data_IF_316103197860
#
_entry.id   IF_316103197860
#
_cell.length_a   1.000
_cell.length_b   1.000
_cell.length_c   1.000
_cell.angle_alpha   90.00
_cell.angle_beta   90.00
_cell.angle_gamma   90.00
#
_symmetry.space_group_name_H-M   'P 1'
#
loop_
_entity.id
_entity.type
_entity.pdbx_description
1 polymer ?
#
# COMPACT_ATOMS: atom_id res chain seq x y z
N UNK A 1 -1.40 2.42 2.43
CA UNK A 1 -2.74 1.40 1.70
C UNK A 1 -2.14 0.17 0.80
N UNK A 2 -3.25 -0.65 1.57
CA UNK A 2 -2.85 -1.82 1.43
C UNK A 2 -4.34 -2.55 1.52
N UNK A 3 -4.49 -3.83 1.18
CA UNK A 3 -5.45 -5.02 1.07
C UNK A 3 -5.01 -6.45 1.67
N UNK A 4 -5.60 -7.06 1.56
CA UNK A 4 -5.96 -8.60 2.18
C UNK A 4 -5.23 -8.81 3.60
N UNK A 5 -3.96 -9.93 3.73
CA UNK A 5 -3.29 -10.60 4.42
C UNK A 5 -2.13 -8.96 4.57
N UNK A 6 -1.61 -8.69 3.73
CA UNK A 6 -0.55 -7.19 3.71
C UNK A 6 -0.94 -6.38 5.04
N UNK A 7 -2.23 -6.19 5.25
CA UNK A 7 -2.64 -5.43 5.62
C UNK A 7 -2.40 -5.69 7.47
N UNK A 8 -2.49 -7.38 7.66
CA UNK A 8 -2.23 -7.85 9.46
C UNK A 8 -0.79 -7.75 9.40
N UNK A 9 0.07 -8.16 8.22
CA UNK A 9 1.50 -8.17 8.26
C UNK A 9 2.24 -7.21 8.45
N UNK A 10 1.63 -6.05 8.11
CA UNK A 10 1.74 -4.90 8.21
C UNK A 10 1.37 -4.34 9.22
N UNK A 11 0.31 -4.51 9.86
CA UNK A 11 0.04 -3.86 11.39
C UNK A 11 1.12 -4.91 12.83
N UNK A 12 0.88 -5.78 12.38
CA UNK A 12 1.87 -7.13 13.23
C UNK A 12 3.07 -6.00 13.75
N UNK A 13 4.08 -5.75 12.23
CA UNK A 13 5.28 -4.94 12.64
C UNK A 13 5.09 -3.98 13.19
N UNK A 14 4.31 -2.78 12.79
CA UNK A 14 3.97 -1.71 13.50
C UNK A 14 4.02 -2.07 14.62
N UNK A 15 2.97 -2.87 15.14
CA UNK A 15 2.89 -2.81 17.11
C UNK A 15 4.39 -3.49 17.12
N UNK A 16 4.92 -4.36 17.11
CA UNK A 16 6.26 -4.74 17.04
C UNK A 16 7.59 -3.51 17.41
N UNK A 17 7.34 -2.24 16.29
CA UNK A 17 8.48 -1.36 16.38
C UNK A 17 7.88 -0.28 17.42
N UNK A 18 6.62 0.27 17.82
CA UNK A 18 6.05 0.70 18.38
C UNK A 18 6.02 1.81 17.60
N UNK A 19 5.92 2.14 16.14
CA UNK A 19 5.84 2.71 15.03
C UNK A 19 4.26 3.92 15.33
N UNK A 20 4.69 5.04 15.37
CA UNK A 20 3.49 6.28 15.38
C UNK A 20 3.69 6.95 13.73
N UNK A 21 4.77 7.08 13.29
CA UNK A 21 4.72 7.42 12.26
C UNK A 21 3.79 7.17 10.34
N UNK A 22 3.58 5.73 10.87
CA UNK A 22 3.04 5.23 10.00
C UNK A 22 1.23 4.86 9.99
N UNK A 23 0.67 5.81 9.03
CA UNK A 23 -0.55 4.91 9.40
C UNK A 23 -1.05 4.26 8.02
N UNK A 24 -1.65 3.16 8.29
CA UNK A 24 -2.03 1.69 7.63
C UNK A 24 -3.70 1.89 7.07
N UNK A 25 -4.06 2.18 5.68
CA UNK A 25 -5.42 1.91 5.38
C UNK A 25 -5.58 1.15 4.55
N UNK A 26 -6.17 -0.01 5.17
CA UNK A 26 -7.05 -1.22 4.42
C UNK A 26 -8.29 -0.54 3.32
N UNK A 27 -7.62 -1.38 2.12
CA UNK A 27 -9.09 -1.22 0.96
C UNK A 27 -9.36 -2.68 0.58
N UNK A 28 -10.52 -3.28 0.67
CA UNK A 28 -11.08 -4.09 0.69
C UNK A 28 -12.10 -4.07 -0.56
N UNK A 29 -12.68 -3.14 -0.94
CA UNK A 29 -13.70 -3.35 -1.93
C UNK A 29 -12.37 -2.53 -3.08
N UNK A 30 -12.36 -3.06 -4.33
CA UNK A 30 -11.75 -2.46 -5.11
C UNK A 30 -12.16 -1.86 -6.32
N UNK A 31 -13.67 -2.62 -6.21
CA UNK A 31 -14.62 -2.42 -7.23
C UNK A 31 -16.13 -2.24 -6.68
N UNK A 32 -16.84 -1.73 -6.80
CA UNK A 32 -16.43 -0.02 -7.28
C UNK A 32 -15.42 0.59 -6.32
N UNK A 33 -14.37 1.53 -6.58
CA UNK A 33 -13.51 1.51 -5.69
C UNK A 33 -13.94 2.92 -4.45
N UNK A 34 -13.88 3.05 -3.54
CA UNK A 34 -14.34 3.57 -2.57
C UNK A 34 -13.66 5.25 -2.39
N UNK A 35 -14.14 5.60 -3.40
CA UNK A 35 -13.14 7.65 -3.82
C UNK A 35 -13.83 8.58 -2.73
N UNK A 36 -15.23 8.27 -2.57
CA UNK A 36 -15.17 9.50 -1.34
C UNK A 36 -14.68 9.21 -0.17
N UNK A 37 -15.18 8.31 0.68
CA UNK A 37 -14.76 6.85 2.10
C UNK A 37 -13.19 7.65 1.63
N UNK A 38 -12.42 7.25 1.23
CA UNK A 38 -10.87 7.57 1.09
C UNK A 38 -10.40 8.80 1.01
N UNK A 39 -10.99 9.52 0.23
CA UNK A 39 -10.61 11.18 0.25
C UNK A 39 -11.65 11.85 1.39
N UNK A 40 -12.32 11.17 2.70
CA UNK A 40 -12.43 11.91 3.59
C UNK A 40 -11.17 11.38 5.17
N UNK A 41 -10.84 10.00 4.13
CA UNK A 41 -9.58 9.84 5.20
C UNK A 41 -8.06 10.42 5.20
N UNK A 42 -8.10 11.00 3.44
CA UNK A 42 -6.64 10.96 3.21
C UNK A 42 -6.48 12.41 3.66
N UNK A 43 -7.62 12.95 3.53
CA UNK A 43 -7.33 14.55 4.31
C UNK A 43 -6.95 15.10 5.62
N UNK A 44 -7.33 14.08 5.98
CA UNK A 44 -6.41 14.01 7.55
C UNK A 44 -5.17 14.60 7.21
N UNK A 45 -4.36 14.32 6.11
CA UNK A 45 -2.79 13.88 5.99
C UNK A 45 -2.64 14.25 4.77
N UNK A 46 -3.38 15.21 4.29
CA UNK A 46 -2.70 16.01 3.17
C UNK A 46 -1.55 16.95 3.11
N UNK A 47 -1.24 17.39 4.51
CA UNK A 47 -0.43 18.57 4.22
C UNK A 47 1.03 17.85 4.50
N UNK A 48 1.42 16.41 5.03
CA UNK A 48 2.63 16.38 5.13
C UNK A 48 2.75 15.14 4.53
N UNK A 49 1.68 14.08 4.48
CA UNK A 49 2.14 12.68 4.44
C UNK A 49 2.72 12.26 3.07
N UNK A 50 3.43 11.48 2.78
CA UNK A 50 3.60 10.78 1.39
C UNK A 50 2.83 9.12 1.36
N UNK A 51 2.14 8.99 0.31
CA UNK A 51 0.83 7.94 -0.13
C UNK A 51 1.35 7.17 -0.81
N UNK A 52 1.29 5.85 -0.10
CA UNK A 52 1.96 4.35 -0.87
C UNK A 52 1.11 3.36 -0.83
N UNK A 53 0.84 2.68 -1.82
CA UNK A 53 0.02 1.39 -1.81
C UNK A 53 1.17 0.39 -1.59
N UNK A 54 1.05 -0.45 -0.90
CA UNK A 54 1.69 -2.25 -0.91
C UNK A 54 1.15 -3.00 -1.08
N UNK A 55 1.55 -4.17 -1.36
CA UNK A 55 1.18 -5.33 -2.14
C UNK A 55 1.88 -6.29 -2.03
N UNK A 56 1.48 -7.79 -1.68
CA UNK A 56 2.21 -8.64 -1.53
C UNK A 56 2.56 -9.27 -3.42
N UNK A 57 1.81 -9.04 -4.31
CA UNK A 57 1.73 -9.77 -5.52
C UNK A 57 2.83 -8.74 -6.53
N UNK A 58 3.76 -9.20 -7.54
CA UNK A 58 4.38 -8.25 -7.93
C UNK A 58 3.69 -7.07 -8.52
N UNK A 59 4.58 -6.23 -9.05
CA UNK A 59 3.96 -4.62 -9.55
C UNK A 59 3.12 -5.18 -10.88
N UNK A 60 3.20 -6.03 -11.87
CA UNK A 60 2.22 -5.72 -12.56
C UNK A 60 1.06 -7.00 -12.61
N UNK A 61 0.90 -7.49 -11.10
CA UNK A 61 -0.34 -8.27 -10.83
C UNK A 61 -0.60 -7.10 -9.31
N UNK A 62 -2.05 -8.05 -9.08
CA UNK A 62 -2.56 -7.56 -7.67
C UNK A 62 -3.46 -6.43 -8.21
N UNK A 63 -3.44 -5.55 -7.06
CA UNK A 63 -4.51 -4.28 -7.47
C UNK A 63 -3.65 -3.29 -8.01
N UNK A 64 -2.44 -2.92 -7.99
CA UNK A 64 -1.48 -1.77 -8.20
C UNK A 64 -2.20 -1.08 -9.64
N UNK A 65 -2.32 -1.57 -10.49
CA UNK A 65 -2.94 -1.04 -11.75
C UNK A 65 -3.99 -0.72 -11.53
N UNK A 66 -5.20 -1.48 -10.68
CA UNK A 66 -6.62 -0.92 -11.02
C UNK A 66 -6.45 0.09 -10.08
N UNK A 67 -5.96 0.05 -9.03
CA UNK A 67 -6.29 1.10 -7.69
C UNK A 67 -5.21 2.44 -8.13
N UNK A 68 -4.32 2.51 -7.85
CA UNK A 68 -3.22 3.74 -8.67
C UNK A 68 -3.82 4.90 -9.45
N UNK A 69 -4.50 4.96 -10.17
CA UNK A 69 -5.31 6.26 -10.78
C UNK A 69 -6.22 6.18 -10.06
N UNK A 70 -6.77 5.57 -9.58
CA UNK A 70 -8.26 6.01 -8.28
C UNK A 70 -7.40 6.62 -7.03
N UNK A 71 -6.27 6.16 -6.62
CA UNK A 71 -5.80 6.56 -5.72
C UNK A 71 -5.17 8.49 -6.22
N UNK A 72 -4.46 8.43 -7.25
CA UNK A 72 -3.99 9.43 -7.71
C UNK A 72 -4.80 10.66 -8.13
N UNK A 73 -6.30 10.39 -8.33
CA UNK A 73 -7.47 11.37 -8.63
C UNK A 73 -7.80 11.79 -7.50
N UNK A 74 -7.92 10.82 -6.21
CA UNK A 74 -8.10 11.16 -5.22
C UNK A 74 -7.11 12.40 -4.23
N UNK A 75 -6.26 12.08 -4.39
CA UNK A 75 -4.94 12.61 -4.24
C UNK A 75 -4.85 14.24 -4.68
N UNK A 76 -5.48 14.22 -5.79
CA UNK A 76 -5.72 15.36 -6.81
C UNK A 76 -6.94 16.50 -6.53
N UNK A 77 -7.89 15.54 -5.43
CA UNK A 77 -8.85 16.04 -5.67
C UNK A 77 -8.96 16.42 -4.56
N UNK A 78 -8.51 16.75 -3.22
CA UNK A 78 -8.07 16.96 -1.86
C UNK A 78 -7.51 17.57 -1.87
N UNK A 79 -6.71 18.05 -2.84
CA UNK A 79 -5.44 18.88 -2.93
C UNK A 79 -4.15 18.83 -1.95
N UNK A 80 -3.88 17.24 -1.73
CA UNK A 80 -2.39 17.05 -1.57
C UNK A 80 -1.69 18.00 -1.64
N UNK A 81 -0.64 18.41 -0.80
CA UNK A 81 1.11 18.33 -1.10
C UNK A 81 1.32 17.28 -2.05
N UNK A 82 1.46 16.40 -1.31
CA UNK A 82 2.41 14.90 -2.21
C UNK A 82 0.94 14.54 -2.88
N UNK A 83 1.31 14.93 -4.43
CA UNK A 83 0.02 14.10 -4.95
C UNK A 83 0.56 12.64 -5.71
N UNK A 84 1.04 12.48 -5.47
CA UNK A 84 1.89 10.85 -6.24
C UNK A 84 1.49 10.10 -5.17
N UNK A 85 1.01 8.98 -5.74
CA UNK A 85 1.13 7.40 -4.99
C UNK A 85 2.15 6.71 -5.28
N UNK A 86 3.00 6.50 -4.25
CA UNK A 86 3.93 5.46 -4.62
C UNK A 86 3.92 4.34 -4.69
N UNK A 87 4.41 3.15 -5.21
CA UNK A 87 4.56 1.65 -4.94
C UNK A 87 5.75 1.12 -4.11
N UNK A 88 5.08 0.34 -3.05
CA UNK A 88 6.29 -0.42 -2.41
C UNK A 88 5.55 -2.27 -2.23
N UNK A 89 6.35 -2.94 -3.00
CA UNK A 89 6.03 -4.34 -3.40
C UNK A 89 7.13 -5.07 -4.03
N UNK A 90 6.66 -5.97 -4.59
CA UNK A 90 7.80 -6.76 -5.25
C UNK A 90 7.73 -6.22 -6.97
N UNK A 91 9.18 -6.41 -7.46
CA UNK A 91 9.39 -5.87 -9.02
C UNK A 91 8.11 -7.35 -9.64
N UNK A 92 8.03 -6.38 -11.65
CA UNK A 92 7.56 -6.77 -11.95
C UNK A 92 8.10 -8.48 -12.37
N UNK A 93 7.65 -9.68 -12.02
CA UNK A 93 7.63 -10.82 -12.62
C UNK A 93 6.48 -11.62 -13.27
N UNK A 94 7.11 -12.64 -14.06
CA UNK A 94 6.49 -13.27 -15.03
C UNK A 94 5.39 -14.47 -13.95
N UNK A 95 5.69 -14.59 -12.58
CA UNK A 95 4.58 -15.76 -11.74
C UNK A 95 3.87 -14.77 -10.78
N UNK A 96 3.39 -14.99 -10.24
CA UNK A 96 2.72 -14.12 -9.07
C UNK A 96 3.04 -14.35 -7.99
N UNK A 97 3.91 -15.47 -7.54
CA UNK A 97 4.77 -15.79 -6.80
C UNK A 97 6.02 -16.61 -6.64
N UNK A 98 6.69 -16.39 -6.09
CA UNK A 98 8.02 -16.93 -5.64
C UNK A 98 7.49 -18.54 -5.72
N UNK A 99 8.87 -19.76 -6.30
CA UNK A 99 8.37 -21.32 -6.09
C UNK A 99 9.29 -21.60 -4.97
N UNK A 100 9.82 -20.30 -4.43
CA UNK A 100 10.56 -21.38 -3.06
C UNK A 100 10.08 -20.81 -1.73
N UNK A 101 9.58 -21.54 -0.67
CA UNK A 101 9.04 -20.65 0.24
C UNK A 101 9.85 -19.68 1.60
N UNK A 102 11.43 -20.44 1.41
CA UNK A 102 12.44 -19.52 1.60
C UNK A 102 12.69 -18.20 0.96
N UNK A 103 12.86 -17.70 -0.23
CA UNK A 103 12.85 -16.95 -1.14
C UNK A 103 11.76 -15.82 -0.99
N UNK A 104 10.10 -16.54 -1.12
CA UNK A 104 8.79 -15.93 -0.60
C UNK A 104 8.93 -14.85 0.79
N UNK A 105 9.70 -15.75 1.83
CA UNK A 105 9.48 -15.23 3.46
C UNK A 105 10.72 -14.11 2.97
N UNK A 106 11.88 -14.20 2.28
CA UNK A 106 12.92 -13.18 2.64
C UNK A 106 12.49 -11.62 1.54
N UNK A 107 11.60 -11.97 0.47
CA UNK A 107 11.20 -10.90 -0.12
C UNK A 107 9.98 -10.48 0.87
N UNK A 108 9.18 -10.86 1.83
CA UNK A 108 7.69 -10.76 2.03
C UNK A 108 8.53 -9.88 3.46
N UNK A 109 9.81 -10.50 3.95
CA UNK A 109 10.69 -9.38 4.78
C UNK A 109 10.62 -7.94 4.21
N UNK A 110 11.59 -7.96 2.80
CA UNK A 110 12.05 -6.41 2.83
C UNK A 110 10.48 -6.01 2.32
N UNK A 111 9.49 -6.00 1.67
CA UNK A 111 8.72 -5.29 1.42
C UNK A 111 8.32 -4.76 3.14
N UNK A 112 8.06 -5.38 3.95
CA UNK A 112 7.73 -4.86 5.61
C UNK A 112 8.63 -3.65 5.74
N UNK A 113 10.25 -4.17 5.85
CA UNK A 113 11.30 -3.44 6.06
C UNK A 113 11.04 -2.10 5.39
N UNK A 114 10.51 -2.14 4.18
CA UNK A 114 10.49 -0.97 3.32
C UNK A 114 9.62 0.57 4.02
N UNK A 115 8.47 -0.14 4.23
CA UNK A 115 7.56 0.42 4.73
C UNK A 115 7.81 1.39 5.96
N UNK A 116 8.80 0.61 6.89
CA UNK A 116 9.01 1.18 7.86
C UNK A 116 10.62 1.72 8.20
N UNK A 117 11.06 1.77 7.13
CA UNK A 117 12.45 2.33 6.89
C UNK A 117 12.31 3.72 6.73
#
# INVERSE_FOLDING_TARGET
MCSGKMYFDLLEEREKLKNDKVYLIRIEQLYPFPVKTLALELKRFKKNAKFYWCQEEPKNMGAWFAVRDYIQWTLNNIKAKNKEVMYIGRNTAATPATGYAKRHLAQQKEIIDEVFK
#
